data_IF_133713124423
#
_entry.id   IF_133713124423
#
_cell.length_a   1.000
_cell.length_b   1.000
_cell.length_c   1.000
_cell.angle_alpha   90.00
_cell.angle_beta   90.00
_cell.angle_gamma   90.00
#
_symmetry.space_group_name_H-M   'P 1'
#
loop_
_entity.id
_entity.type
_entity.pdbx_description
1 polymer ?
#
# COMPACT_ATOMS: atom_id res chain seq x y z
N UNK A 1 9.05 -8.79 -24.23
CA UNK A 1 8.58 -9.01 -22.95
C UNK A 1 9.03 -8.87 -22.09
N UNK A 2 8.85 -7.64 -21.55
CA UNK A 2 9.76 -7.75 -20.12
C UNK A 2 9.59 -9.21 -19.34
N UNK A 3 10.66 -9.84 -18.68
CA UNK A 3 10.76 -10.90 -18.09
C UNK A 3 10.71 -10.43 -16.57
N UNK A 4 9.67 -10.57 -15.20
CA UNK A 4 10.33 -10.93 -14.61
C UNK A 4 11.57 -10.76 -13.78
N UNK A 5 12.31 -10.49 -12.96
CA UNK A 5 13.16 -10.96 -12.29
C UNK A 5 13.65 -12.34 -11.42
N UNK A 6 13.48 -12.92 -12.34
CA UNK A 6 13.54 -14.83 -11.94
C UNK A 6 14.73 -14.60 -10.54
N UNK A 7 14.14 -15.19 -9.78
CA UNK A 7 15.21 -15.60 -8.62
C UNK A 7 15.43 -14.94 -7.41
N UNK A 8 14.67 -14.08 -7.64
CA UNK A 8 15.25 -12.89 -6.12
C UNK A 8 14.58 -13.77 -5.04
N UNK A 9 15.57 -13.34 -3.71
CA UNK A 9 14.87 -13.92 -2.01
C UNK A 9 13.81 -13.38 -1.82
N UNK A 10 13.85 -12.09 -1.73
CA UNK A 10 12.37 -11.38 -1.16
C UNK A 10 11.32 -11.58 -2.09
N UNK A 11 10.61 -12.09 -1.72
CA UNK A 11 8.90 -12.33 -2.83
C UNK A 11 8.41 -10.95 -3.01
N UNK A 12 7.35 -10.84 -3.28
CA UNK A 12 6.54 -9.23 -3.62
C UNK A 12 5.22 -10.51 -2.83
N UNK A 13 4.98 -9.22 -1.39
CA UNK A 13 3.85 -10.19 -0.34
C UNK A 13 2.36 -8.88 -1.07
N UNK A 14 1.64 -9.06 -1.29
CA UNK A 14 0.27 -8.49 -1.79
C UNK A 14 -0.47 -8.42 -0.65
N UNK A 15 -0.67 -6.78 -0.46
CA UNK A 15 -1.30 -6.53 0.64
C UNK A 15 -2.63 -5.19 -0.41
N UNK A 16 -3.56 -5.79 0.09
CA UNK A 16 -4.69 -4.59 -0.44
C UNK A 16 -4.89 -3.93 0.14
N UNK A 17 -4.60 -3.74 1.45
CA UNK A 17 -5.12 -2.88 2.35
C UNK A 17 -3.96 -1.57 2.32
N UNK A 18 -3.31 -1.78 1.63
CA UNK A 18 -2.27 -0.61 1.04
C UNK A 18 -2.33 0.14 -0.16
N UNK A 19 -4.04 -0.42 -0.78
CA UNK A 19 -4.33 0.08 -1.90
C UNK A 19 -5.06 1.84 -2.16
N UNK A 20 -4.98 2.43 -2.83
CA UNK A 20 -5.32 4.03 -3.17
C UNK A 20 -6.42 4.21 -2.51
N UNK A 21 -6.98 5.28 -2.22
CA UNK A 21 -8.38 5.97 -1.58
C UNK A 21 -9.39 5.26 -2.36
N UNK A 22 -10.41 4.58 -1.91
CA UNK A 22 -11.62 3.85 -2.22
C UNK A 22 -12.68 4.63 -2.84
N UNK A 23 -13.07 5.73 -1.97
CA UNK A 23 -13.66 6.81 -2.08
C UNK A 23 -13.65 7.24 -3.66
N UNK A 24 -12.87 6.95 -4.58
CA UNK A 24 -12.82 6.75 -6.33
C UNK A 24 -12.95 6.16 -6.81
N UNK A 25 -13.78 4.95 -6.17
CA UNK A 25 -13.98 3.57 -6.90
C UNK A 25 -15.33 3.33 -6.49
N UNK A 26 -16.44 3.97 -6.07
CA UNK A 26 -17.33 3.95 -5.06
C UNK A 26 -18.93 2.91 -6.64
N UNK A 27 -18.81 3.38 -7.59
CA UNK A 27 -19.42 2.74 -8.92
C UNK A 27 -18.92 1.36 -9.40
N UNK A 28 -17.37 1.51 -9.29
CA UNK A 28 -16.73 0.71 -10.06
C UNK A 28 -16.48 -0.66 -9.54
N UNK A 29 -16.36 -1.84 -10.15
CA UNK A 29 -16.27 -3.13 -9.58
C UNK A 29 -14.41 -3.49 -10.03
N UNK A 30 -14.02 -3.19 -9.00
CA UNK A 30 -12.57 -3.61 -9.06
C UNK A 30 -12.61 -4.69 -9.22
N UNK A 31 -11.57 -5.08 -10.03
CA UNK A 31 -10.94 -6.64 -10.43
C UNK A 31 -9.80 -6.84 -10.41
N UNK A 32 -9.19 -7.43 -9.02
CA UNK A 32 -8.07 -7.63 -8.34
C UNK A 32 -7.57 -8.95 -9.42
N UNK A 33 -6.24 -9.09 -9.62
CA UNK A 33 -6.07 -10.25 -10.11
C UNK A 33 -5.30 -11.25 -8.19
N UNK A 34 -5.64 -12.32 -8.17
CA UNK A 34 -5.23 -13.15 -7.29
C UNK A 34 -3.79 -13.56 -6.88
N UNK A 35 -3.31 -13.90 -5.70
CA UNK A 35 -2.07 -14.31 -6.05
C UNK A 35 -1.37 -15.24 -6.73
N UNK A 36 -2.54 -16.55 -6.91
CA UNK A 36 -2.06 -17.71 -7.83
C UNK A 36 -2.64 -16.95 -9.55
N UNK A 37 -3.25 -16.01 -9.87
CA UNK A 37 -2.91 -15.59 -10.96
C UNK A 37 -1.66 -14.93 -11.09
N UNK A 38 -1.10 -14.46 -10.40
CA UNK A 38 -0.01 -13.51 -10.53
C UNK A 38 1.25 -14.76 -10.58
N UNK A 39 0.88 -15.80 -9.60
CA UNK A 39 2.38 -16.90 -9.67
C UNK A 39 2.05 -17.30 -11.04
N UNK A 40 1.10 -17.45 -11.88
CA UNK A 40 0.61 -18.40 -13.05
C UNK A 40 1.47 -17.38 -14.23
N UNK A 41 0.78 -16.01 -13.89
CA UNK A 41 1.66 -14.94 -15.36
C UNK A 41 3.57 -15.17 -14.79
N UNK A 42 3.95 -15.44 -13.70
CA UNK A 42 5.50 -15.62 -13.51
C UNK A 42 5.86 -14.76 -12.78
N UNK A 43 5.35 -13.77 -11.87
CA UNK A 43 5.40 -12.74 -10.92
C UNK A 43 5.96 -13.56 -9.96
N UNK A 44 7.17 -13.02 -8.84
CA UNK A 44 7.29 -13.20 -8.36
C UNK A 44 6.58 -12.87 -6.76
N UNK A 45 5.40 -13.93 -6.37
CA UNK A 45 4.77 -13.48 -5.28
C UNK A 45 5.12 -14.20 -4.28
N UNK A 46 5.01 -13.89 -3.04
CA UNK A 46 4.73 -14.78 -1.75
C UNK A 46 3.28 -15.03 -2.17
N UNK A 47 2.68 -16.90 -2.06
CA UNK A 47 1.52 -17.08 -1.76
C UNK A 47 0.92 -17.41 -0.50
N UNK A 48 2.09 -17.15 0.42
CA UNK A 48 2.29 -17.96 1.99
C UNK A 48 1.91 -16.73 2.88
N UNK A 49 1.87 -15.78 2.15
CA UNK A 49 1.62 -14.11 2.48
C UNK A 49 0.56 -13.58 3.27
N UNK A 50 -0.28 -13.96 4.18
CA UNK A 50 -1.36 -13.14 4.59
C UNK A 50 -1.64 -11.74 4.78
N UNK A 51 -2.34 -10.97 4.21
CA UNK A 51 -2.57 -9.66 3.99
C UNK A 51 -3.80 -9.31 5.38
N UNK A 52 -3.08 -7.91 5.85
CA UNK A 52 -3.53 -7.18 6.81
C UNK A 52 -5.08 -6.74 6.78
N UNK A 53 -5.72 -6.88 5.42
CA UNK A 53 -6.88 -6.57 5.03
C UNK A 53 -6.62 -7.47 3.68
N UNK A 54 -7.90 -7.95 3.00
CA UNK A 54 -8.35 -8.73 2.22
C UNK A 54 -8.89 -7.84 1.03
N UNK A 55 -8.71 -8.60 -0.19
CA UNK A 55 -9.22 -7.93 -1.28
C UNK A 55 -10.82 -7.75 -1.17
N UNK A 56 -11.32 -8.63 -0.59
CA UNK A 56 -12.58 -8.69 -0.28
C UNK A 56 -13.07 -7.67 0.88
N UNK A 57 -12.52 -7.53 2.01
CA UNK A 57 -12.74 -6.27 3.15
C UNK A 57 -12.33 -5.13 2.18
N UNK A 58 -11.20 -5.24 1.65
CA UNK A 58 -10.74 -3.68 1.08
C UNK A 58 -12.47 -3.21 0.56
N UNK A 59 -13.19 -3.89 -0.63
CA UNK A 59 -14.03 -4.01 -1.70
C UNK A 59 -15.55 -3.61 -0.73
N UNK A 60 -15.53 -4.25 0.62
CA UNK A 60 -16.98 -3.81 1.34
C UNK A 60 -16.62 -3.23 2.33
N UNK A 61 -15.73 -3.40 3.24
CA UNK A 61 -15.76 -2.93 4.86
C UNK A 61 -15.41 -1.33 4.15
N UNK A 62 -14.35 -0.96 3.14
CA UNK A 62 -13.53 0.55 3.02
C UNK A 62 -14.31 1.37 1.58
N UNK A 63 -15.19 0.68 0.82
CA UNK A 63 -16.02 1.23 -0.20
C UNK A 63 -16.23 2.34 -0.08
N UNK A 64 -16.78 3.26 0.77
CA UNK A 64 -17.54 4.29 1.31
C UNK A 64 -16.57 4.59 2.03
N UNK A 65 -15.37 4.60 2.41
CA UNK A 65 -14.04 5.22 3.39
C UNK A 65 -14.18 6.54 3.01
N UNK A 66 -14.03 7.40 4.19
CA UNK A 66 -13.71 8.58 4.00
C UNK A 66 -12.06 9.42 4.21
N UNK A 67 -11.71 10.17 3.50
CA UNK A 67 -10.32 10.59 3.05
C UNK A 67 -9.88 10.26 4.78
N UNK A 68 -9.83 10.58 5.81
CA UNK A 68 -9.44 10.60 7.26
C UNK A 68 -9.12 8.83 7.70
N UNK A 69 -10.49 8.17 7.22
CA UNK A 69 -10.57 6.72 7.28
C UNK A 69 -9.42 6.05 6.30
N UNK A 70 -9.53 6.57 5.49
CA UNK A 70 -8.17 5.92 4.33
C UNK A 70 -6.40 6.36 5.48
N UNK A 71 -6.58 7.27 5.04
CA UNK A 71 -5.32 7.51 5.81
C UNK A 71 -4.69 7.12 7.07
N UNK A 72 -6.22 6.76 7.99
CA UNK A 72 -5.86 5.96 9.61
C UNK A 72 -5.67 4.25 8.89
N UNK A 73 -6.46 3.70 7.57
CA UNK A 73 -5.76 2.01 7.50
C UNK A 73 -4.79 2.26 6.88
N UNK A 74 -4.06 3.25 6.35
CA UNK A 74 -2.88 2.82 5.18
C UNK A 74 -1.99 2.70 6.70
N UNK A 75 -2.17 4.19 7.66
CA UNK A 75 -1.08 3.49 9.05
C UNK A 75 -1.43 2.82 9.78
N UNK A 76 -2.69 1.73 10.18
CA UNK A 76 -2.86 0.65 10.95
C UNK A 76 -2.48 -0.21 9.70
N UNK A 77 -2.37 -0.60 8.76
CA UNK A 77 -1.84 -1.83 7.98
C UNK A 77 0.31 -1.43 7.85
N UNK A 78 0.67 -0.18 7.53
CA UNK A 78 1.55 0.22 7.69
C UNK A 78 2.10 -0.87 9.80
N UNK A 79 1.82 0.06 10.04
CA UNK A 79 1.92 -0.18 11.62
C UNK A 79 1.93 -1.79 11.80
N UNK A 80 0.92 -2.61 11.52
CA UNK A 80 0.78 -3.95 11.23
C UNK A 80 2.02 -4.65 10.91
N UNK A 81 1.94 -4.36 9.26
CA UNK A 81 3.55 -4.80 8.65
C UNK A 81 4.76 -5.02 9.76
N UNK A 82 4.88 -3.42 10.04
CA UNK A 82 6.25 -3.31 10.55
C UNK A 82 6.39 -4.12 12.03
N UNK A 83 4.67 -4.61 12.69
CA UNK A 83 5.08 -5.06 14.08
C UNK A 83 5.59 -6.46 13.61
N UNK A 84 5.29 -7.08 12.35
CA UNK A 84 5.85 -8.44 11.94
C UNK A 84 7.61 -8.47 12.18
N UNK A 85 8.20 -7.25 11.76
CA UNK A 85 9.76 -7.29 11.36
C UNK A 85 10.33 -6.70 12.47
N UNK A 86 10.55 -7.24 13.68
CA UNK A 86 11.32 -6.30 14.50
C UNK A 86 12.73 -6.74 15.02
N UNK A 87 13.27 -7.64 14.14
CA UNK A 87 14.49 -7.74 14.02
C UNK A 87 15.64 -6.48 12.86
N UNK A 88 16.03 -5.62 13.63
CA UNK A 88 17.41 -5.00 12.99
C UNK A 88 18.55 -5.31 12.62
N UNK A 89 19.26 -4.97 11.23
CA UNK A 89 18.25 -3.94 10.36
C UNK A 89 17.15 -4.90 9.70
N UNK A 90 16.28 -4.05 9.41
CA UNK A 90 15.58 -4.65 8.59
C UNK A 90 14.90 -3.30 7.55
N UNK A 91 15.00 -3.63 6.26
CA UNK A 91 14.56 -2.76 5.26
C UNK A 91 13.21 -3.22 4.90
N UNK A 92 12.05 -2.58 4.51
CA UNK A 92 10.97 -2.80 3.80
C UNK A 92 10.17 -1.70 2.81
N UNK A 93 10.33 -2.36 1.60
CA UNK A 93 10.09 -1.65 0.59
C UNK A 93 8.43 -1.91 -0.14
N UNK A 94 7.87 -0.26 0.49
CA UNK A 94 6.27 -0.32 -0.28
C UNK A 94 6.29 0.17 -1.63
N UNK A 95 5.61 -0.61 -2.93
CA UNK A 95 5.64 -0.58 -3.76
C UNK A 95 3.65 -0.05 -3.79
N UNK A 96 3.35 1.48 -4.14
CA UNK A 96 2.33 1.67 -3.91
C UNK A 96 1.75 3.07 -4.64
N UNK A 97 0.60 3.89 -4.70
CA UNK A 97 0.38 4.96 -5.05
C UNK A 97 0.72 5.59 -4.68
N UNK A 98 0.45 7.28 -4.96
CA UNK A 98 1.25 8.16 -4.99
C UNK A 98 0.72 8.60 -3.64
N UNK A 99 -0.88 8.91 -3.51
CA UNK A 99 -1.81 9.15 -2.32
C UNK A 99 -1.18 8.09 -0.90
N UNK A 100 -0.83 6.89 -1.02
CA UNK A 100 -0.40 5.54 0.29
C UNK A 100 0.60 6.88 0.18
N UNK A 101 1.50 7.10 -0.69
CA UNK A 101 3.10 7.54 0.15
C UNK A 101 2.95 8.73 0.77
N UNK A 102 2.26 9.57 0.65
CA UNK A 102 1.77 10.68 1.41
C UNK A 102 0.97 10.40 2.48
N UNK A 103 0.38 8.97 3.01
CA UNK A 103 -0.43 8.76 3.85
C UNK A 103 0.66 8.02 5.02
N UNK A 104 0.88 7.53 4.10
CA UNK A 104 1.78 6.46 4.98
C UNK A 104 3.43 7.56 5.12
N UNK A 105 3.73 7.71 4.55
CA UNK A 105 4.80 9.43 5.41
C UNK A 105 4.82 9.78 6.12
N UNK A 106 3.19 10.70 6.03
CA UNK A 106 2.65 11.31 7.33
C UNK A 106 2.95 10.47 8.81
N UNK A 107 2.13 9.00 8.55
CA UNK A 107 2.18 8.21 9.53
C UNK A 107 3.67 7.99 10.55
N UNK A 108 4.20 7.31 9.35
CA UNK A 108 5.85 6.88 10.01
C UNK A 108 6.31 8.32 10.58
N UNK A 109 6.14 9.36 10.05
CA UNK A 109 6.51 10.93 10.91
C UNK A 109 5.72 11.30 11.66
N UNK A 110 4.50 10.77 12.28
CA UNK A 110 3.83 10.79 12.95
C UNK A 110 3.06 12.35 12.78
N UNK A 111 2.73 13.02 11.59
CA UNK A 111 1.86 14.27 11.04
C UNK A 111 0.79 13.89 10.75
N UNK A 112 -0.08 13.32 11.51
CA UNK A 112 -1.66 13.04 11.19
C UNK A 112 -2.35 14.07 11.33
N UNK A 113 -1.93 15.01 11.64
CA UNK A 113 -3.07 15.97 11.92
C UNK A 113 -3.20 16.83 10.20
N UNK A 114 -3.88 17.90 9.88
CA UNK A 114 -4.06 18.36 8.57
C UNK A 114 -4.49 17.49 7.69
N UNK A 115 -5.12 16.24 7.41
CA UNK A 115 -5.03 15.25 6.37
C UNK A 115 -5.91 16.04 4.98
N UNK A 116 -5.43 15.84 3.81
CA UNK A 116 -5.80 16.68 2.65
C UNK A 116 -7.20 16.22 2.69
N UNK A 117 -7.88 17.53 2.09
CA UNK A 117 -9.09 17.41 1.20
C UNK A 117 -9.08 16.52 -0.03
N UNK A 118 -10.07 16.36 -1.04
CA UNK A 118 -10.42 15.61 -1.79
C UNK A 118 -9.15 16.31 -3.26
N UNK A 119 -9.35 17.45 -3.16
CA UNK A 119 -8.82 18.09 -4.24
C UNK A 119 -7.58 17.94 -4.19
N UNK A 120 -6.86 18.11 -2.69
CA UNK A 120 -5.15 18.25 -2.49
C UNK A 120 -5.23 16.97 -2.83
N UNK A 121 -5.70 16.02 -2.30
CA UNK A 121 -5.40 14.25 -2.62
C UNK A 121 -5.49 14.31 -4.18
N UNK A 122 -6.09 14.79 -5.15
CA UNK A 122 -6.09 14.39 -6.48
C UNK A 122 -4.83 14.93 -6.68
N UNK A 123 -3.67 15.94 -6.47
CA UNK A 123 -2.89 16.37 -6.76
C UNK A 123 -1.69 15.61 -5.94
N UNK A 124 -1.68 14.73 -5.25
CA UNK A 124 -0.14 14.47 -4.97
C UNK A 124 0.52 13.64 -6.00
N UNK A 125 -0.40 12.70 -6.92
CA UNK A 125 0.17 12.61 -8.48
C UNK A 125 1.29 13.61 -8.88
N UNK A 126 1.07 14.60 -8.67
CA UNK A 126 1.75 15.85 -9.37
C UNK A 126 2.85 15.68 -8.67
N UNK A 127 3.29 15.93 -7.22
CA UNK A 127 4.79 15.31 -6.72
C UNK A 127 5.37 14.64 -6.61
N UNK A 128 4.91 13.23 -6.53
CA UNK A 128 5.18 11.85 -6.88
C UNK A 128 4.94 10.94 -8.14
N UNK A 129 6.19 11.58 -9.15
CA UNK A 129 6.24 10.87 -10.55
C UNK A 129 6.33 9.66 -10.46
N UNK A 130 6.10 9.24 -11.31
CA UNK A 130 6.02 7.71 -11.44
C UNK A 130 7.80 7.20 -10.96
N UNK A 131 7.52 6.41 -10.35
CA UNK A 131 8.82 6.04 -9.70
C UNK A 131 9.46 6.69 -8.50
N UNK A 132 8.72 7.62 -8.72
CA UNK A 132 9.37 8.29 -7.09
C UNK A 132 9.50 7.41 -5.80
N UNK A 133 10.69 7.87 -4.87
CA UNK A 133 11.12 6.97 -4.37
C UNK A 133 11.42 8.21 -2.49
N UNK A 134 10.68 7.44 -1.55
CA UNK A 134 10.64 8.44 -0.49
C UNK A 134 11.15 7.58 0.67
N UNK A 135 12.36 7.46 1.29
CA UNK A 135 13.46 7.20 2.09
C UNK A 135 13.21 7.48 3.31
N UNK A 136 12.42 6.93 4.63
CA UNK A 136 12.41 7.22 6.06
C UNK A 136 13.12 6.12 6.78
N UNK A 137 13.70 6.84 8.00
CA UNK A 137 14.67 5.89 8.69
C UNK A 137 13.63 5.89 10.19
N UNK A 138 14.15 5.25 10.91
CA UNK A 138 14.13 5.01 12.28
C UNK A 138 15.35 5.66 13.00
N UNK A 139 15.45 6.66 13.92
CA UNK A 139 16.52 6.93 14.33
C UNK A 139 16.22 6.59 15.75
N UNK A 140 17.35 5.79 16.56
CA UNK A 140 17.08 5.09 18.07
C UNK A 140 17.67 6.46 18.86
#
# INVERSE_FOLDING_TARGET
MLKAFTKTKPKICIEPGLFEYMGWYKEENLNFLSTLEMVVQGYEVDPDYFPVISCEDLKTKYKNETIEEYYKRTGDVIGSILSRHTKSPCNILFVVHAPTLDAGSRFLTKKTANVPDENNLKQVGVHYPFGSVVALEENK
#
